data_IF_832017535690
#
_entry.id   IF_832017535690
#
_cell.length_a   1.000
_cell.length_b   1.000
_cell.length_c   1.000
_cell.angle_alpha   90.00
_cell.angle_beta   90.00
_cell.angle_gamma   90.00
#
_symmetry.space_group_name_H-M   'P 1'
#
loop_
_entity.id
_entity.type
_entity.pdbx_description
1 polymer ?
#
# COMPACT_ATOMS: atom_id res chain seq x y z
N UNK A 1 40.47 49.28 20.93
CA UNK A 1 39.35 49.18 20.09
C UNK A 1 38.41 48.20 20.92
N UNK A 2 38.29 48.51 22.34
CA UNK A 2 37.33 47.89 23.05
C UNK A 2 35.61 47.40 22.30
N UNK A 3 35.44 46.58 22.05
CA UNK A 3 34.09 45.88 21.98
C UNK A 3 33.03 46.66 22.49
N UNK A 4 31.93 47.60 22.50
CA UNK A 4 30.98 47.40 23.58
C UNK A 4 30.73 45.91 24.59
N UNK A 5 29.88 45.84 25.50
CA UNK A 5 29.88 44.90 25.82
C UNK A 5 28.76 44.01 25.39
N UNK A 6 27.49 45.33 25.17
CA UNK A 6 26.90 44.51 24.03
C UNK A 6 27.15 43.45 22.72
N UNK A 7 27.88 44.51 22.02
CA UNK A 7 28.55 43.88 20.56
C UNK A 7 29.54 42.55 21.31
N UNK A 8 30.02 42.55 21.88
CA UNK A 8 31.18 41.30 22.28
C UNK A 8 29.75 40.22 22.84
N UNK A 9 28.93 40.72 23.68
CA UNK A 9 27.87 39.34 23.75
C UNK A 9 26.92 39.42 22.43
N UNK A 10 26.91 39.86 21.67
CA UNK A 10 26.35 39.73 20.42
C UNK A 10 27.14 38.52 19.52
N UNK A 11 28.65 38.94 19.05
CA UNK A 11 29.69 38.40 18.82
C UNK A 11 29.93 36.70 19.48
N UNK A 12 29.48 36.95 20.87
CA UNK A 12 30.02 35.68 21.73
C UNK A 12 28.92 34.71 21.47
N UNK A 13 27.50 35.38 21.27
CA UNK A 13 26.18 34.10 20.65
C UNK A 13 26.21 33.68 19.67
N UNK A 14 26.94 34.40 18.90
CA UNK A 14 27.05 34.35 16.99
C UNK A 14 28.04 33.17 17.24
N UNK A 15 29.19 33.61 18.12
CA UNK A 15 30.13 32.45 18.28
C UNK A 15 29.66 30.82 18.98
N UNK A 16 28.88 31.28 19.66
CA UNK A 16 28.50 29.51 20.33
C UNK A 16 27.65 28.71 19.40
N UNK A 17 26.46 29.86 18.53
CA UNK A 17 26.07 29.23 17.79
C UNK A 17 26.66 28.36 16.55
N UNK A 18 28.20 29.16 16.37
CA UNK A 18 28.57 28.56 15.13
C UNK A 18 29.81 27.30 15.64
N UNK A 19 30.13 27.34 16.80
CA UNK A 19 30.56 26.55 17.66
C UNK A 19 29.98 25.32 17.66
N UNK A 20 28.88 25.28 17.94
CA UNK A 20 27.43 24.43 18.12
C UNK A 20 27.01 23.54 16.60
N UNK A 21 27.15 24.54 16.14
CA UNK A 21 26.77 23.97 14.64
C UNK A 21 28.05 23.39 14.28
N UNK A 22 29.62 23.64 14.29
CA UNK A 22 30.41 22.56 14.09
C UNK A 22 30.53 21.73 15.30
N UNK A 23 30.74 21.67 16.34
CA UNK A 23 30.32 20.76 17.56
C UNK A 23 29.42 19.76 16.78
N UNK A 24 28.07 20.28 16.63
CA UNK A 24 26.80 19.24 15.57
C UNK A 24 27.54 18.50 14.81
N UNK A 25 28.34 19.16 13.89
CA UNK A 25 28.95 18.78 12.63
C UNK A 25 30.07 17.82 13.08
N UNK A 26 30.93 17.80 14.16
CA UNK A 26 31.86 17.27 14.42
C UNK A 26 31.64 15.69 14.61
N UNK A 27 30.42 16.14 16.27
CA UNK A 27 29.51 14.84 16.61
C UNK A 27 28.98 13.59 15.51
N UNK A 28 28.49 14.64 14.33
CA UNK A 28 28.05 13.63 13.42
C UNK A 28 28.62 13.14 12.60
N UNK A 29 30.27 13.26 12.18
CA UNK A 29 31.68 12.96 11.89
C UNK A 29 32.23 11.82 13.19
N UNK A 30 32.03 11.84 14.21
CA UNK A 30 32.63 11.09 15.33
C UNK A 30 32.54 9.67 15.31
N UNK A 31 32.84 9.04 15.99
CA UNK A 31 31.99 7.77 16.64
C UNK A 31 31.40 7.77 17.93
N UNK A 32 31.43 9.03 18.68
CA UNK A 32 30.16 9.39 19.29
C UNK A 32 29.18 9.28 18.83
N UNK A 33 28.89 9.74 17.87
CA UNK A 33 27.91 9.91 16.22
C UNK A 33 27.19 8.26 15.87
N UNK A 34 28.32 7.85 16.12
CA UNK A 34 28.05 6.42 16.01
C UNK A 34 26.87 5.28 16.71
N UNK A 35 27.30 5.99 17.96
CA UNK A 35 26.92 5.17 19.15
C UNK A 35 24.89 5.90 19.13
N UNK A 36 24.93 6.57 18.75
CA UNK A 36 23.22 7.38 18.90
C UNK A 36 22.94 7.48 17.23
N UNK A 37 23.36 6.52 16.47
CA UNK A 37 22.57 6.31 15.07
C UNK A 37 23.16 7.09 13.93
N UNK A 38 23.97 7.53 14.25
CA UNK A 38 24.52 8.60 12.97
C UNK A 38 25.81 7.97 12.62
N UNK A 39 25.98 7.66 11.21
CA UNK A 39 26.78 7.19 10.09
C UNK A 39 27.36 7.65 9.18
N UNK A 40 28.45 7.85 9.09
CA UNK A 40 29.53 8.84 8.41
C UNK A 40 29.99 8.09 7.00
N UNK A 41 29.87 6.29 6.94
CA UNK A 41 30.50 5.71 6.10
C UNK A 41 29.57 5.63 5.06
N UNK A 42 28.75 6.25 4.87
CA UNK A 42 27.14 5.59 3.99
C UNK A 42 27.77 6.91 2.52
N UNK A 43 27.55 6.23 1.24
CA UNK A 43 27.27 7.53 0.10
C UNK A 43 25.83 7.14 0.20
N UNK A 44 25.25 8.59 -0.64
CA UNK A 44 23.82 9.25 -0.73
C UNK A 44 22.70 8.13 -1.58
N UNK A 45 22.78 6.28 -1.58
CA UNK A 45 22.30 6.05 -2.05
C UNK A 45 20.73 5.23 -1.66
N UNK A 46 20.59 4.92 -0.34
CA UNK A 46 19.74 4.34 0.70
C UNK A 46 18.89 5.25 1.04
N UNK A 47 18.92 6.51 1.17
CA UNK A 47 17.81 7.56 2.54
C UNK A 47 17.64 8.84 2.14
N UNK A 48 16.41 9.34 1.14
CA UNK A 48 16.62 10.85 0.99
C UNK A 48 15.93 12.11 2.02
N UNK A 49 16.46 11.90 2.81
CA UNK A 49 16.78 13.03 3.35
C UNK A 49 18.09 13.64 4.01
N UNK A 50 19.19 13.58 3.35
CA UNK A 50 20.22 13.74 2.97
C UNK A 50 20.40 15.45 1.90
N UNK A 51 20.99 16.50 2.26
CA UNK A 51 20.97 17.86 1.97
C UNK A 51 19.76 18.26 1.93
N UNK A 52 18.37 18.44 1.86
CA UNK A 52 17.76 19.14 1.73
C UNK A 52 16.38 19.22 2.83
N UNK A 53 16.41 18.00 3.66
CA UNK A 53 15.81 17.99 4.98
C UNK A 53 16.78 18.30 6.34
N UNK A 54 17.92 18.39 5.95
CA UNK A 54 18.91 18.66 6.85
C UNK A 54 18.94 20.43 6.97
N UNK A 55 18.78 20.73 5.18
CA UNK A 55 18.77 21.75 4.80
C UNK A 55 17.89 22.85 5.37
N UNK A 56 16.75 22.67 5.47
CA UNK A 56 15.38 22.90 5.65
C UNK A 56 15.47 23.27 7.79
N UNK A 57 16.35 21.49 7.93
CA UNK A 57 16.33 21.85 9.97
C UNK A 57 17.24 22.77 10.20
N UNK A 58 18.25 22.88 9.34
CA UNK A 58 19.24 23.62 9.79
C UNK A 58 19.17 25.31 8.97
N UNK A 59 18.67 25.40 7.96
CA UNK A 59 18.09 26.83 7.64
C UNK A 59 17.02 27.42 8.43
N UNK A 60 16.22 26.23 8.77
CA UNK A 60 14.77 27.45 10.02
C UNK A 60 15.89 28.23 10.97
N UNK A 61 16.23 27.29 11.69
CA UNK A 61 17.15 28.48 12.56
C UNK A 61 17.83 28.96 12.28
N UNK A 62 18.68 28.81 11.09
CA UNK A 62 19.37 30.10 10.62
C UNK A 62 18.81 30.79 10.32
N UNK A 63 17.40 30.54 9.46
CA UNK A 63 16.66 32.58 9.51
C UNK A 63 15.83 32.67 10.34
N UNK A 64 15.72 32.25 11.56
CA UNK A 64 15.20 32.68 12.88
C UNK A 64 16.36 33.85 13.48
N UNK A 65 17.97 33.35 13.33
CA UNK A 65 19.06 34.25 13.96
C UNK A 65 18.90 35.15 12.69
N UNK A 66 19.01 34.84 11.78
CA UNK A 66 19.21 36.01 10.43
C UNK A 66 17.87 37.31 10.54
N UNK A 67 16.59 36.72 10.75
CA UNK A 67 15.75 38.17 11.48
C UNK A 67 15.32 38.35 12.85
N UNK A 68 16.29 37.38 13.77
CA UNK A 68 16.52 38.63 14.91
C UNK A 68 18.15 39.47 14.82
N UNK A 69 18.86 38.70 14.06
CA UNK A 69 20.23 39.94 13.32
C UNK A 69 19.90 40.82 12.56
N UNK A 70 19.13 40.89 11.61
CA UNK A 70 18.71 42.01 10.94
C UNK A 70 17.51 42.86 11.73
N UNK A 71 16.87 42.35 12.88
CA UNK A 71 15.85 43.47 13.70
C UNK A 71 16.73 44.11 14.45
N UNK A 72 17.82 43.23 14.98
CA UNK A 72 18.18 44.29 15.66
C UNK A 72 19.55 44.99 15.37
N UNK A 73 20.03 44.93 14.16
CA UNK A 73 20.63 45.88 13.29
C UNK A 73 19.74 47.15 12.85
N UNK A 74 18.30 46.90 12.62
CA UNK A 74 17.76 48.05 12.52
C UNK A 74 17.23 48.90 13.31
N UNK A 75 17.41 47.98 14.78
CA UNK A 75 17.03 49.00 16.00
C UNK A 75 18.23 49.45 16.66
N UNK A 76 19.02 49.20 16.82
CA UNK A 76 20.50 49.63 17.37
C UNK A 76 20.81 51.08 17.18
N UNK A 77 20.71 51.50 15.97
CA UNK A 77 21.39 52.69 15.56
C UNK A 77 20.25 53.84 16.38
N UNK A 78 18.79 53.60 17.18
CA UNK A 78 17.96 54.37 17.08
C UNK A 78 17.42 54.02 18.57
N UNK A 79 18.30 53.66 19.70
CA UNK A 79 18.40 53.47 20.96
C UNK A 79 19.68 53.57 21.77
N UNK A 80 19.70 54.55 22.65
CA UNK A 80 21.34 54.25 23.24
C UNK A 80 20.96 52.93 24.32
N UNK A 81 19.87 52.32 24.92
CA UNK A 81 20.28 51.31 25.43
C UNK A 81 19.57 49.50 24.49
N UNK A 82 20.61 48.51 24.73
CA UNK A 82 20.79 47.36 24.12
C UNK A 82 19.81 46.63 24.95
N UNK A 83 18.96 46.98 25.19
CA UNK A 83 18.16 46.08 26.28
C UNK A 83 16.71 46.18 24.81
N UNK A 84 16.05 47.22 24.11
CA UNK A 84 15.18 47.14 23.05
C UNK A 84 15.36 46.62 22.18
N UNK A 85 16.73 46.67 21.02
CA UNK A 85 16.96 46.26 20.08
C UNK A 85 17.23 44.74 20.38
N UNK A 86 17.25 43.97 21.24
CA UNK A 86 17.31 42.43 21.81
C UNK A 86 16.49 41.90 22.06
N UNK A 87 15.33 42.78 22.63
CA UNK A 87 13.61 42.29 22.60
C UNK A 87 12.61 42.31 21.22
N UNK A 88 13.46 43.50 20.58
CA UNK A 88 12.81 43.12 19.45
C UNK A 88 12.91 42.29 18.08
N UNK A 89 13.99 41.99 18.46
CA UNK A 89 14.77 40.56 17.76
C UNK A 89 14.04 39.52 17.97
N UNK A 90 14.08 39.15 19.32
CA UNK A 90 13.45 38.15 19.85
C UNK A 90 11.56 38.26 19.63
N UNK A 91 11.22 39.12 19.49
CA UNK A 91 9.76 39.21 19.51
C UNK A 91 9.74 39.14 17.96
N UNK A 92 10.79 39.32 17.00
CA UNK A 92 10.68 39.09 15.41
C UNK A 92 10.22 37.42 15.26
N UNK A 93 12.01 36.93 15.89
CA UNK A 93 12.09 35.54 15.45
C UNK A 93 10.69 34.83 15.93
N UNK A 94 10.40 35.33 17.37
CA UNK A 94 9.25 34.43 17.93
C UNK A 94 7.93 34.75 17.08
N UNK A 95 7.84 35.84 16.52
CA UNK A 95 6.74 36.10 15.52
C UNK A 95 6.91 35.17 14.43
N UNK A 96 7.67 34.61 13.97
CA UNK A 96 8.19 33.58 12.53
C UNK A 96 7.87 31.96 13.22
N UNK A 97 8.48 32.23 14.32
CA UNK A 97 8.40 30.62 15.02
C UNK A 97 7.21 30.08 15.43
N UNK A 98 6.19 31.05 15.74
CA UNK A 98 4.26 31.28 16.05
C UNK A 98 3.45 31.46 14.80
N UNK A 99 4.14 32.22 13.43
CA UNK A 99 3.31 31.96 12.67
C UNK A 99 3.85 30.59 11.41
N UNK A 100 5.16 30.08 11.58
CA UNK A 100 5.49 29.14 10.60
C UNK A 100 5.63 27.55 11.28
N UNK A 101 5.84 27.41 12.82
CA UNK A 101 6.37 26.54 13.54
C UNK A 101 5.48 25.40 13.53
N UNK A 102 4.14 25.49 13.41
CA UNK A 102 3.44 24.33 13.28
C UNK A 102 3.49 24.08 11.91
N UNK A 103 3.77 24.87 10.68
CA UNK A 103 3.26 24.18 9.31
C UNK A 103 4.96 23.31 9.59
N UNK A 104 6.01 23.81 9.76
CA UNK A 104 7.83 23.55 9.84
C UNK A 104 7.15 21.81 10.72
N UNK A 105 6.78 22.03 12.00
CA UNK A 105 6.45 20.72 12.88
C UNK A 105 5.73 19.80 11.49
N UNK A 106 4.61 19.89 11.21
CA UNK A 106 3.73 19.28 10.76
C UNK A 106 4.87 18.59 9.32
N UNK A 107 5.49 19.46 8.36
CA UNK A 107 6.02 19.19 7.35
C UNK A 107 7.27 18.62 7.76
N UNK A 108 8.19 18.42 8.64
CA UNK A 108 8.79 17.13 9.45
C UNK A 108 8.31 15.96 9.79
N UNK A 109 7.31 15.92 10.17
CA UNK A 109 6.79 14.83 10.49
C UNK A 109 5.82 14.08 9.41
N UNK A 110 5.55 14.96 8.31
CA UNK A 110 4.95 14.44 6.71
C UNK A 110 6.55 13.71 6.07
N UNK A 111 7.98 14.57 6.26
CA UNK A 111 9.00 13.95 5.75
C UNK A 111 9.49 12.92 6.36
N UNK A 112 9.20 12.87 7.98
CA UNK A 112 9.90 11.52 8.55
C UNK A 112 8.99 10.14 8.58
N UNK A 113 7.50 10.59 8.90
CA UNK A 113 6.75 9.38 8.87
C UNK A 113 5.22 9.24 8.00
N UNK A 114 5.34 10.36 6.80
CA UNK A 114 4.51 10.11 5.59
C UNK A 114 3.15 10.93 6.04
N UNK A 115 1.80 10.62 5.74
CA UNK A 115 0.70 11.05 5.83
C UNK A 115 0.34 10.69 7.26
N UNK A 116 0.61 9.35 7.38
CA UNK A 116 -0.31 8.34 8.70
C UNK A 116 0.37 8.98 9.96
N UNK A 117 1.97 9.14 9.98
CA UNK A 117 2.38 10.07 11.08
C UNK A 117 1.93 11.54 11.61
N UNK A 118 1.27 12.30 10.40
CA UNK A 118 0.42 13.63 10.33
C UNK A 118 -1.13 13.43 10.59
N UNK A 119 -1.45 12.97 10.72
CA UNK A 119 -2.68 13.06 10.99
C UNK A 119 -3.68 11.91 12.45
N UNK A 120 -2.11 11.35 12.85
CA UNK A 120 -2.45 11.08 14.21
C UNK A 120 -2.60 9.59 14.53
N UNK A 121 -2.13 9.09 15.69
CA UNK A 121 -2.08 7.82 16.06
C UNK A 121 -4.15 7.23 16.50
N UNK A 122 -4.44 6.31 15.60
CA UNK A 122 -5.68 6.20 16.36
C UNK A 122 -5.81 4.45 17.63
N UNK A 123 -6.96 4.87 17.67
CA UNK A 123 -6.55 4.31 19.35
C UNK A 123 -6.94 2.83 19.13
N UNK A 124 -6.72 1.89 19.61
CA UNK A 124 -6.82 0.59 19.27
C UNK A 124 -8.01 -0.21 18.97
N UNK A 125 -9.06 0.27 19.34
CA UNK A 125 -10.55 0.19 19.27
C UNK A 125 -10.95 1.22 17.76
N UNK A 126 -10.33 1.63 17.23
CA UNK A 126 -10.41 2.69 16.03
C UNK A 126 -9.61 1.60 14.98
N UNK A 127 -9.14 0.64 15.18
CA UNK A 127 -8.13 -0.22 14.02
C UNK A 127 -9.61 -1.05 13.54
N UNK A 128 -9.53 -1.51 12.17
CA UNK A 128 -10.55 -2.11 11.63
C UNK A 128 -9.74 -3.58 11.57
N UNK A 129 -9.67 -4.65 12.00
CA UNK A 129 -9.07 -6.16 11.36
C UNK A 129 -9.03 -6.15 10.08
N UNK A 130 -8.43 -6.73 9.87
CA UNK A 130 -8.33 -7.12 8.36
C UNK A 130 -9.59 -8.33 8.11
N UNK A 131 -10.24 -8.14 7.32
CA UNK A 131 -11.73 -8.86 6.45
C UNK A 131 -11.63 -9.13 5.18
N UNK A 132 -11.47 -10.19 4.50
CA UNK A 132 -11.14 -10.91 3.17
C UNK A 132 -12.20 -11.39 2.65
N UNK A 133 -13.38 -11.53 3.69
CA UNK A 133 -14.64 -11.92 3.28
C UNK A 133 -15.82 -11.06 2.95
N UNK A 134 -15.93 -9.76 3.84
CA UNK A 134 -16.71 -9.10 3.61
C UNK A 134 -18.26 -9.46 3.89
N UNK A 135 -19.19 -8.93 2.62
CA UNK A 135 -20.19 -9.65 2.66
C UNK A 135 -20.83 -11.00 2.12
N UNK A 136 -19.60 -11.69 1.84
CA UNK A 136 -19.83 -13.08 1.10
C UNK A 136 -20.33 -13.91 2.60
N UNK A 137 -21.65 -14.30 3.02
CA UNK A 137 -22.08 -15.02 3.90
C UNK A 137 -21.58 -16.70 3.85
N UNK A 138 -21.70 -16.86 2.07
CA UNK A 138 -21.31 -18.56 1.69
C UNK A 138 -19.27 -18.75 1.87
N UNK A 139 -19.30 -17.60 1.93
CA UNK A 139 -17.58 -17.83 1.98
C UNK A 139 -17.30 -17.48 3.48
N UNK A 140 -17.72 -16.76 4.07
CA UNK A 140 -17.63 -16.71 5.90
C UNK A 140 -18.52 -18.53 5.99
N UNK A 141 -19.12 -19.04 5.73
CA UNK A 141 -19.77 -20.45 6.51
C UNK A 141 -18.58 -21.27 5.81
N UNK A 142 -18.16 -21.57 4.75
CA UNK A 142 -17.41 -21.91 4.38
C UNK A 142 -15.43 -22.09 4.94
N UNK A 143 -15.00 -20.73 5.45
CA UNK A 143 -14.16 -20.86 6.12
C UNK A 143 -14.21 -20.90 7.81
N UNK A 144 -15.56 -20.75 8.24
CA UNK A 144 -15.67 -21.34 9.36
C UNK A 144 -15.24 -22.91 9.61
N UNK A 145 -16.33 -23.29 8.70
CA UNK A 145 -16.28 -25.19 8.35
C UNK A 145 -14.66 -25.44 7.95
N UNK A 146 -13.91 -24.50 7.10
CA UNK A 146 -12.32 -25.31 6.98
C UNK A 146 -11.60 -24.95 8.56
N UNK A 147 -11.91 -23.81 9.34
CA UNK A 147 -11.50 -23.87 10.34
C UNK A 147 -11.63 -25.02 11.67
N UNK A 148 -12.66 -25.66 11.26
CA UNK A 148 -12.98 -26.82 12.30
C UNK A 148 -12.68 -28.04 11.60
N UNK A 149 -11.81 -28.02 10.33
CA UNK A 149 -11.49 -29.31 9.66
C UNK A 149 -12.35 -29.75 8.42
N UNK A 150 -13.44 -29.23 8.28
CA UNK A 150 -14.75 -29.59 7.57
C UNK A 150 -14.34 -28.82 6.26
N UNK A 151 -13.83 -29.83 4.91
CA UNK A 151 -13.56 -29.43 3.45
C UNK A 151 -15.13 -29.23 2.92
N UNK A 152 -15.88 -30.22 3.54
CA UNK A 152 -16.92 -30.43 2.38
C UNK A 152 -18.03 -29.05 1.75
N UNK A 153 -18.38 -28.05 3.04
CA UNK A 153 -18.95 -26.67 2.97
C UNK A 153 -17.68 -25.92 1.43
N UNK A 154 -16.77 -25.89 1.87
CA UNK A 154 -15.82 -25.19 1.10
C UNK A 154 -15.42 -25.79 -0.25
N UNK A 155 -15.75 -26.89 -0.89
CA UNK A 155 -15.65 -27.89 -1.85
C UNK A 155 -17.11 -27.95 -2.61
N UNK A 156 -18.27 -27.79 -1.86
CA UNK A 156 -19.86 -27.41 -2.20
C UNK A 156 -19.77 -25.89 -2.25
N UNK A 157 -19.28 -24.58 -2.16
CA UNK A 157 -19.61 -23.50 -2.52
C UNK A 157 -18.79 -23.25 -3.57
N UNK A 158 -17.30 -23.77 -3.69
CA UNK A 158 -16.26 -23.51 -5.24
C UNK A 158 -16.84 -24.49 -6.45
N UNK A 159 -17.67 -25.67 -5.95
CA UNK A 159 -18.46 -26.43 -6.90
C UNK A 159 -19.72 -25.76 -7.48
N UNK A 160 -19.93 -24.84 -6.44
CA UNK A 160 -21.79 -24.02 -7.31
C UNK A 160 -21.28 -22.92 -7.59
N UNK A 161 -19.98 -22.65 -7.20
CA UNK A 161 -19.89 -21.47 -8.47
C UNK A 161 -19.33 -21.03 -9.63
N UNK A 162 -20.16 -20.31 -10.36
CA UNK A 162 -19.97 -21.23 -12.04
C UNK A 162 -19.01 -19.96 -12.54
N UNK A 163 -19.36 -18.09 -11.84
CA UNK A 163 -18.18 -17.69 -11.87
C UNK A 163 -16.97 -17.47 -12.22
N UNK A 164 -15.87 -17.28 -12.85
CA UNK A 164 -14.39 -17.64 -13.21
C UNK A 164 -14.07 -16.94 -11.97
N UNK A 165 -13.97 -15.71 -11.84
CA UNK A 165 -13.38 -14.62 -11.27
C UNK A 165 -14.09 -14.83 -9.34
N UNK A 166 -15.29 -15.00 -9.46
CA UNK A 166 -15.93 -15.02 -7.93
C UNK A 166 -15.07 -16.28 -7.28
N UNK A 167 -15.13 -17.87 -8.31
CA UNK A 167 -14.74 -18.82 -8.02
C UNK A 167 -13.14 -18.51 -7.75
N UNK A 168 -12.90 -17.83 -8.11
CA UNK A 168 -11.20 -17.81 -8.18
C UNK A 168 -10.60 -16.56 -6.70
N UNK A 169 -11.63 -16.13 -6.43
CA UNK A 169 -11.58 -14.96 -5.70
C UNK A 169 -11.94 -15.94 -3.85
N UNK A 170 -13.44 -16.62 -4.05
CA UNK A 170 -13.23 -17.64 -3.10
C UNK A 170 -12.18 -18.49 -3.17
N UNK A 171 -11.28 -18.98 -3.60
CA UNK A 171 -10.11 -20.39 -3.69
C UNK A 171 -8.98 -19.19 -3.35
N UNK A 172 -8.78 -18.47 -3.46
CA UNK A 172 -7.77 -17.31 -3.30
C UNK A 172 -7.85 -17.16 -1.31
N UNK A 173 -9.09 -16.44 -1.30
CA UNK A 173 -9.43 -16.04 -0.12
C UNK A 173 -9.62 -17.76 1.33
N UNK A 174 -10.12 -18.93 0.67
CA UNK A 174 -9.95 -19.65 1.62
C UNK A 174 -9.07 -20.31 1.52
N UNK A 175 -7.98 -20.18 0.69
CA UNK A 175 -6.30 -20.55 0.82
C UNK A 175 -5.26 -19.74 2.10
N UNK A 176 -5.72 -18.77 1.71
CA UNK A 176 -5.09 -17.16 1.89
C UNK A 176 -5.31 -17.28 4.00
N UNK A 177 -6.95 -17.70 4.25
CA UNK A 177 -6.78 -17.85 5.74
C UNK A 177 -6.36 -19.34 6.21
N UNK A 178 -5.93 -19.95 5.63
CA UNK A 178 -5.20 -21.46 5.62
C UNK A 178 -3.69 -21.35 5.76
N UNK A 179 -2.77 -20.50 4.62
CA UNK A 179 -1.36 -20.72 5.05
C UNK A 179 -1.21 -21.36 6.19
N UNK A 180 -1.86 -20.97 7.38
CA UNK A 180 -0.87 -21.90 8.52
C UNK A 180 -1.42 -22.67 9.15
N UNK A 181 -2.50 -22.70 9.27
CA UNK A 181 -4.01 -23.69 9.49
C UNK A 181 -4.86 -24.89 8.15
N UNK A 182 -3.87 -25.09 7.14
CA UNK A 182 -4.75 -25.66 5.86
C UNK A 182 -5.08 -27.58 5.81
N UNK A 183 -5.17 -27.45 7.01
CA UNK A 183 -5.71 -29.39 7.39
C UNK A 183 -6.51 -29.62 6.26
N UNK A 184 -7.81 -28.66 6.46
CA UNK A 184 -8.82 -28.96 5.62
C UNK A 184 -8.63 -29.77 3.82
N UNK A 185 -7.42 -28.84 3.23
CA UNK A 185 -7.22 -28.93 2.07
C UNK A 185 -6.60 -30.46 1.87
N UNK A 186 -5.42 -31.03 2.79
CA UNK A 186 -4.69 -32.05 2.61
C UNK A 186 -5.93 -33.09 2.86
N UNK A 187 -7.14 -33.06 4.04
CA UNK A 187 -8.09 -34.02 4.05
C UNK A 187 -8.86 -34.25 3.07
N UNK A 188 -9.33 -32.84 2.10
CA UNK A 188 -10.39 -32.79 1.11
C UNK A 188 -8.99 -33.93 -0.64
N UNK A 189 -7.93 -33.27 -0.23
CA UNK A 189 -7.55 -34.20 -1.30
C UNK A 189 -7.06 -35.42 -1.04
N UNK A 190 -6.97 -35.99 0.26
CA UNK A 190 -6.84 -37.29 0.69
C UNK A 190 -8.10 -38.21 0.37
N UNK A 191 -9.17 -37.98 0.61
CA UNK A 191 -10.72 -37.95 0.41
C UNK A 191 -11.13 -38.33 -1.02
N UNK A 192 -10.43 -37.41 -1.91
CA UNK A 192 -11.14 -36.97 -3.09
C UNK A 192 -9.21 -36.78 -3.76
N UNK A 193 -8.36 -37.70 -4.73
CA UNK A 193 -7.59 -37.48 -5.00
C UNK A 193 -7.54 -37.28 -6.40
N UNK A 194 -8.70 -37.80 -6.93
CA UNK A 194 -8.95 -36.97 -8.52
C UNK A 194 -9.90 -36.42 -8.72
N UNK A 195 -10.23 -35.23 -7.76
CA UNK A 195 -10.97 -34.52 -7.44
C UNK A 195 -9.92 -33.11 -8.58
N UNK A 196 -10.27 -32.47 -9.35
CA UNK A 196 -9.74 -31.40 -10.10
C UNK A 196 -9.89 -29.94 -9.16
N UNK A 197 -10.99 -29.98 -8.57
CA UNK A 197 -10.85 -28.63 -7.16
C UNK A 197 -10.16 -28.77 -6.53
N UNK A 198 -9.92 -29.88 -5.26
CA UNK A 198 -9.37 -30.05 -4.76
C UNK A 198 -7.65 -30.51 -4.88
N UNK A 199 -7.47 -30.38 -6.12
CA UNK A 199 -6.24 -30.47 -6.74
C UNK A 199 -5.37 -28.55 -6.96
N UNK A 200 -6.38 -28.23 -7.77
CA UNK A 200 -6.21 -26.77 -7.73
C UNK A 200 -6.23 -25.72 -6.51
N UNK A 201 -6.84 -25.92 -5.74
CA UNK A 201 -7.11 -25.48 -4.44
C UNK A 201 -5.85 -25.52 -3.26
N UNK A 202 -5.30 -26.94 -3.62
CA UNK A 202 -3.87 -27.74 -2.93
C UNK A 202 -3.05 -26.44 -3.53
N UNK A 203 -2.76 -26.74 -4.82
CA UNK A 203 -1.96 -25.59 -5.41
C UNK A 203 -1.51 -24.31 -5.31
N UNK A 204 -2.96 -23.32 -5.27
CA UNK A 204 -3.22 -22.14 -4.79
C UNK A 204 -2.47 -21.70 -3.10
N UNK A 205 -2.77 -22.90 -2.01
CA UNK A 205 -2.38 -23.07 -0.60
C UNK A 205 -1.15 -23.10 -1.13
N UNK A 206 -0.49 -24.04 -1.27
CA UNK A 206 1.08 -24.22 -2.21
C UNK A 206 1.81 -23.39 -2.27
N UNK A 207 1.52 -22.31 -3.16
CA UNK A 207 2.20 -21.08 -3.73
C UNK A 207 2.10 -19.69 -2.78
N UNK A 208 0.81 -20.01 -1.62
CA UNK A 208 0.56 -19.06 -0.51
C UNK A 208 1.64 -18.92 0.21
N UNK A 209 1.78 -20.36 0.79
CA UNK A 209 2.67 -21.15 1.64
C UNK A 209 4.00 -20.30 1.22
N UNK A 210 4.64 -20.56 0.07
CA UNK A 210 5.99 -20.20 -0.63
C UNK A 210 6.12 -18.90 -0.38
N UNK A 211 4.76 -17.84 -0.65
CA UNK A 211 5.39 -16.94 -0.58
C UNK A 211 5.48 -15.99 0.68
N UNK A 212 4.25 -16.85 1.55
CA UNK A 212 4.38 -16.17 2.92
C UNK A 212 5.94 -16.68 3.54
N UNK A 213 6.70 -17.69 3.12
CA UNK A 213 7.71 -18.28 3.48
C UNK A 213 8.76 -17.64 3.58
N UNK A 214 9.14 -16.95 1.93
CA UNK A 214 9.90 -16.00 1.22
C UNK A 214 9.54 -15.01 2.13
N UNK A 215 8.84 -14.26 2.87
CA UNK A 215 8.33 -12.90 3.47
C UNK A 215 8.44 -11.32 2.47
N UNK A 216 8.07 -9.96 2.89
CA UNK A 216 8.21 -9.15 2.09
C UNK A 216 9.67 -8.70 1.94
N UNK A 217 10.75 -9.09 2.95
CA UNK A 217 12.06 -8.54 2.87
C UNK A 217 12.49 -8.69 0.86
N UNK A 218 13.57 -7.51 1.22
CA UNK A 218 14.59 -7.99 -0.14
C UNK A 218 15.08 -9.12 -0.10
N UNK A 219 15.50 -9.94 -1.55
CA UNK A 219 16.34 -10.89 -1.62
C UNK A 219 17.43 -11.19 -0.91
N UNK A 220 18.43 -10.04 -0.85
CA UNK A 220 19.25 -9.58 0.42
C UNK A 220 19.29 -9.86 1.86
N UNK A 221 18.39 -10.12 1.87
CA UNK A 221 18.34 -10.14 2.83
C UNK A 221 16.67 -11.08 3.75
N UNK A 222 16.73 -12.21 2.70
CA UNK A 222 16.08 -13.59 3.01
C UNK A 222 17.31 -14.48 3.58
N UNK A 223 16.62 -15.37 5.12
CA UNK A 223 17.92 -16.14 4.98
C UNK A 223 17.95 -17.36 3.84
N UNK A 224 18.77 -18.17 4.00
CA UNK A 224 19.18 -19.17 2.79
C UNK A 224 17.84 -20.49 2.96
N UNK A 225 17.39 -20.82 3.93
CA UNK A 225 16.57 -21.74 4.61
C UNK A 225 15.50 -21.04 4.03
N UNK A 226 15.19 -19.72 4.21
CA UNK A 226 13.97 -19.49 4.08
C UNK A 226 13.89 -19.25 2.34
N UNK A 227 14.39 -19.13 1.51
CA UNK A 227 15.07 -18.97 0.28
C UNK A 227 14.38 -20.75 -0.36
N UNK A 228 15.44 -21.62 0.21
CA UNK A 228 15.34 -23.28 -0.04
C UNK A 228 13.89 -23.59 0.12
N UNK A 229 13.10 -23.14 1.41
CA UNK A 229 11.22 -23.34 1.27
C UNK A 229 11.09 -23.21 0.24
N UNK A 230 10.81 -21.65 -0.05
CA UNK A 230 10.58 -20.59 -1.69
C UNK A 230 10.72 -21.66 -2.97
N UNK A 231 11.65 -21.98 -3.17
CA UNK A 231 11.39 -22.63 -4.33
C UNK A 231 11.47 -23.93 -4.26
N UNK A 232 11.47 -24.86 -3.69
CA UNK A 232 10.55 -26.05 -3.18
C UNK A 232 9.48 -26.12 -2.82
N UNK A 233 8.54 -24.98 -2.31
CA UNK A 233 7.34 -24.88 -2.09
C UNK A 233 6.96 -24.06 -4.01
N UNK A 234 7.09 -23.73 -4.65
CA UNK A 234 6.56 -23.17 -5.85
C UNK A 234 6.84 -24.16 -6.88
N UNK A 235 8.13 -25.54 -6.79
CA UNK A 235 8.18 -26.49 -7.26
C UNK A 235 6.80 -27.45 -6.86
N UNK A 236 6.68 -27.65 -6.27
CA UNK A 236 5.71 -28.52 -5.52
C UNK A 236 4.47 -27.70 -5.61
N UNK A 237 4.01 -26.17 -6.14
CA UNK A 237 3.07 -25.94 -6.52
C UNK A 237 2.63 -26.15 -8.07
N UNK A 238 3.49 -25.62 -8.65
CA UNK A 238 3.85 -26.11 -9.97
C UNK A 238 3.58 -27.47 -10.63
N UNK A 239 4.24 -28.31 -10.17
CA UNK A 239 3.33 -29.90 -10.17
C UNK A 239 2.05 -30.24 -9.95
N UNK A 240 1.29 -29.73 -8.89
CA UNK A 240 0.06 -29.45 -8.69
C UNK A 240 -0.58 -28.79 -9.42
N UNK A 241 -0.17 -27.07 -10.24
CA UNK A 241 -1.13 -27.11 -11.13
C UNK A 241 -1.11 -27.45 -12.05
N UNK A 242 -0.06 -28.28 -12.99
CA UNK A 242 0.50 -29.02 -14.07
C UNK A 242 -0.78 -29.63 -13.85
N UNK A 243 -0.93 -31.17 -12.56
CA UNK A 243 -2.01 -31.56 -12.65
C UNK A 243 -3.35 -31.40 -12.54
N UNK A 244 -3.29 -30.12 -11.91
CA UNK A 244 -5.15 -29.80 -11.46
C UNK A 244 -5.32 -29.38 -14.04
N UNK A 245 -4.49 -28.76 -14.38
CA UNK A 245 -4.51 -28.43 -15.87
C UNK A 245 -4.81 -29.97 -16.31
N UNK A 246 -3.77 -30.95 -16.31
CA UNK A 246 -4.38 -32.47 -16.92
C UNK A 246 -5.83 -33.07 -16.54
N UNK A 247 -5.97 -32.12 -15.58
CA UNK A 247 -7.78 -33.35 -14.91
C UNK A 247 -8.56 -32.06 -15.45
N UNK A 248 -8.72 -31.08 -15.61
CA UNK A 248 -9.31 -30.13 -16.00
C UNK A 248 -8.85 -28.87 -16.97
N UNK A 249 -8.80 -29.07 -17.81
CA UNK A 249 -8.26 -28.29 -19.05
C UNK A 249 -8.45 -27.24 -19.51
N UNK A 250 -10.08 -26.61 -18.84
CA UNK A 250 -10.79 -25.55 -18.90
C UNK A 250 -10.74 -24.76 -17.97
N UNK A 251 -10.37 -25.23 -16.92
CA UNK A 251 -10.13 -24.36 -15.52
C UNK A 251 -9.28 -23.31 -15.56
N UNK A 252 -9.65 -21.84 -15.74
CA UNK A 252 -8.40 -20.91 -15.71
C UNK A 252 -7.64 -21.07 -14.53
N UNK A 253 -7.99 -20.84 -13.41
CA UNK A 253 -7.68 -21.52 -11.78
C UNK A 253 -6.07 -21.65 -11.85
N UNK A 254 -5.98 -22.88 -12.26
CA UNK A 254 -4.58 -23.51 -12.33
C UNK A 254 -3.35 -22.54 -13.07
N UNK A 255 -3.60 -22.01 -14.15
CA UNK A 255 -2.84 -21.30 -15.11
C UNK A 255 -3.15 -19.97 -14.09
N UNK A 256 -3.97 -19.08 -13.87
CA UNK A 256 -3.80 -18.22 -12.75
C UNK A 256 -2.35 -18.60 -12.21
N UNK A 257 -2.29 -19.57 -11.20
CA UNK A 257 -1.23 -20.13 -9.96
C UNK A 257 -0.29 -20.23 -11.38
N UNK A 258 -0.16 -20.91 -12.03
CA UNK A 258 1.41 -21.12 -12.82
C UNK A 258 1.54 -19.67 -13.41
N UNK A 259 0.88 -18.69 -13.89
CA UNK A 259 1.59 -17.18 -13.72
C UNK A 259 2.47 -16.52 -12.31
N UNK A 260 1.59 -17.04 -11.47
CA UNK A 260 2.08 -15.98 -10.10
C UNK A 260 3.42 -17.13 -9.77
N UNK A 261 3.60 -18.13 -10.18
CA UNK A 261 5.01 -19.26 -10.09
C UNK A 261 5.93 -18.80 -11.03
N UNK A 262 5.81 -18.14 -12.10
CA UNK A 262 6.45 -18.27 -13.32
C UNK A 262 7.24 -16.22 -12.62
N UNK A 263 6.73 -15.79 -11.81
CA UNK A 263 7.19 -14.72 -11.40
C UNK A 263 8.36 -14.96 -9.94
N UNK A 264 7.92 -15.75 -9.54
CA UNK A 264 8.58 -16.39 -8.22
C UNK A 264 9.80 -16.81 -8.54
N UNK A 265 10.05 -17.77 -9.65
CA UNK A 265 10.91 -18.60 -10.24
C UNK A 265 11.29 -18.28 -11.39
N UNK A 266 11.04 -16.76 -11.78
CA UNK A 266 11.61 -16.06 -12.43
C UNK A 266 11.88 -16.65 -13.81
N UNK A 267 11.23 -17.36 -14.69
CA UNK A 267 10.96 -18.25 -15.59
C UNK A 267 11.34 -17.03 -17.28
N UNK A 268 11.79 -18.10 -18.01
CA UNK A 268 12.18 -17.24 -19.61
C UNK A 268 10.93 -16.11 -19.80
N UNK A 269 10.85 -15.03 -21.23
CA UNK A 269 9.90 -14.81 -20.85
C UNK A 269 8.52 -15.27 -22.14
N UNK A 270 9.49 -16.22 -22.99
CA UNK A 270 8.68 -16.91 -23.26
C UNK A 270 8.10 -18.00 -22.75
N UNK A 271 8.54 -18.70 -21.95
CA UNK A 271 7.43 -19.80 -20.96
C UNK A 271 6.34 -18.85 -19.92
N UNK A 272 7.01 -17.41 -19.70
CA UNK A 272 5.93 -16.71 -19.08
C UNK A 272 4.62 -16.20 -19.93
N UNK A 273 4.92 -16.05 -21.34
CA UNK A 273 3.75 -15.54 -22.17
C UNK A 273 3.39 -17.03 -22.89
N UNK A 274 3.57 -18.28 -22.45
CA UNK A 274 2.78 -19.34 -22.94
C UNK A 274 1.86 -19.47 -21.59
N UNK A 275 2.42 -19.28 -20.22
CA UNK A 275 1.51 -19.54 -19.37
C UNK A 275 0.10 -18.42 -19.35
N UNK A 276 0.67 -16.85 -19.83
CA UNK A 276 -0.65 -15.98 -19.79
C UNK A 276 -1.41 -16.33 -20.97
N UNK A 277 -0.91 -16.97 -21.89
CA UNK A 277 -2.04 -17.09 -23.28
C UNK A 277 -2.95 -18.33 -22.56
N UNK A 278 -2.02 -19.17 -22.77
CA UNK A 278 -2.64 -20.86 -21.52
C UNK A 278 -4.15 -20.17 -20.62
N UNK A 279 -3.94 -19.20 -19.55
CA UNK A 279 -4.77 -18.55 -19.03
C UNK A 279 -5.63 -17.75 -19.56
N UNK A 280 -5.48 -17.04 -20.74
CA UNK A 280 -6.27 -15.96 -21.43
C UNK A 280 -7.28 -16.24 -22.63
N UNK A 281 -6.93 -17.87 -23.51
CA UNK A 281 -7.38 -18.92 -24.10
C UNK A 281 -8.60 -18.85 -23.35
N UNK A 282 -9.14 -19.57 -22.06
CA UNK A 282 -9.22 -19.82 -21.23
C UNK A 282 -10.62 -19.03 -20.50
N UNK A 283 -10.17 -17.96 -20.02
CA UNK A 283 -10.64 -16.73 -19.15
C UNK A 283 -10.39 -15.51 -19.50
N UNK A 284 -10.58 -14.37 -21.19
CA UNK A 284 -10.12 -13.69 -21.53
C UNK A 284 -10.63 -12.20 -20.22
N UNK A 285 -9.26 -12.32 -19.61
CA UNK A 285 -9.32 -10.46 -19.03
C UNK A 285 -9.71 -10.82 -17.38
N UNK A 286 -9.44 -12.50 -17.07
CA UNK A 286 -9.51 -13.10 -15.80
C UNK A 286 -8.67 -11.98 -14.57
N UNK A 287 -9.63 -11.68 -13.36
CA UNK A 287 -9.20 -10.83 -12.99
C UNK A 287 -8.45 -10.46 -11.70
N UNK A 288 -8.36 -12.04 -11.08
CA UNK A 288 -6.71 -12.31 -10.42
C UNK A 288 -5.43 -12.64 -11.67
N UNK A 289 -5.92 -13.39 -12.27
CA UNK A 289 -4.79 -13.67 -13.60
C UNK A 289 -4.82 -12.11 -14.20
N UNK A 290 -4.74 -11.54 -14.53
CA UNK A 290 -4.47 -10.39 -14.88
C UNK A 290 -3.53 -9.59 -13.94
N UNK A 291 -4.30 -9.41 -13.02
CA UNK A 291 -3.33 -8.84 -11.60
C UNK A 291 -1.74 -9.43 -11.32
N UNK A 292 -1.82 -11.10 -11.62
CA UNK A 292 -0.58 -11.51 -11.57
C UNK A 292 0.60 -11.26 -12.66
N UNK A 293 -0.05 -11.78 -13.64
CA UNK A 293 1.02 -10.45 -14.95
C UNK A 293 1.05 -9.25 -14.60
N UNK A 294 0.59 -8.56 -14.63
CA UNK A 294 0.79 -7.13 -14.38
C UNK A 294 2.30 -6.92 -13.86
N UNK A 295 1.43 -7.72 -12.63
CA UNK A 295 2.95 -8.20 -11.01
C UNK A 295 3.81 -8.19 -11.44
N UNK A 296 3.88 -9.41 -12.71
CA UNK A 296 5.27 -10.04 -12.93
C UNK A 296 6.13 -9.50 -13.83
N UNK A 297 5.53 -8.12 -14.80
CA UNK A 297 5.88 -7.04 -15.96
C UNK A 297 6.45 -5.59 -15.20
N UNK A 298 6.07 -5.50 -13.57
CA UNK A 298 6.49 -4.84 -13.00
C UNK A 298 7.85 -4.19 -12.92
N UNK A 299 8.63 -3.37 -13.09
CA UNK A 299 10.03 -2.95 -13.05
C UNK A 299 11.09 -3.87 -11.83
N UNK A 300 10.20 -4.35 -10.79
CA UNK A 300 11.08 -4.97 -9.48
C UNK A 300 11.04 -6.50 -9.60
N UNK A 301 10.47 -7.04 -10.76
CA UNK A 301 9.86 -8.22 -11.09
C UNK A 301 11.09 -8.64 -13.22
N UNK A 302 10.39 -8.97 -13.91
CA UNK A 302 10.66 -9.24 -14.77
C UNK A 302 10.42 -8.49 -16.39
N UNK A 303 9.84 -7.07 -16.13
CA UNK A 303 10.18 -5.96 -16.48
C UNK A 303 10.35 -4.93 -16.69
N UNK A 304 9.72 -3.33 -17.21
CA UNK A 304 9.78 -2.30 -16.86
C UNK A 304 8.91 -1.63 -16.90
N UNK A 305 8.79 -0.07 -16.56
CA UNK A 305 7.57 0.97 -16.29
C UNK A 305 6.99 0.85 -17.80
N UNK A 306 7.60 0.65 -18.87
CA UNK A 306 6.77 1.64 -20.24
C UNK A 306 6.35 -0.28 -20.28
N UNK A 307 6.51 -1.31 -20.60
CA UNK A 307 5.95 -2.76 -20.92
C UNK A 307 5.03 -2.89 -19.36
N UNK A 308 4.99 -2.87 -18.13
CA UNK A 308 3.73 -2.37 -16.92
C UNK A 308 2.81 -1.82 -17.42
N UNK A 309 2.66 -0.09 -17.69
CA UNK A 309 1.38 0.58 -18.02
C UNK A 309 1.21 0.52 -19.79
N UNK A 310 2.03 -0.42 -20.18
CA UNK A 310 1.30 -0.80 -21.66
C UNK A 310 0.51 -1.61 -21.52
N UNK A 311 0.87 -3.06 -20.52
CA UNK A 311 -0.02 -4.37 -20.36
C UNK A 311 -1.46 -3.86 -19.47
N UNK A 312 -1.38 -2.41 -18.42
CA UNK A 312 -2.22 -2.36 -17.80
C UNK A 312 -3.22 -1.54 -18.16
N UNK A 313 -2.62 -1.18 -19.29
CA UNK A 313 -4.01 -0.43 -20.08
C UNK A 313 -4.42 -0.63 -20.97
N UNK A 314 -4.39 -1.66 -21.95
CA UNK A 314 -4.09 -2.90 -22.93
C UNK A 314 -5.28 -3.97 -22.13
N UNK A 315 -5.02 -4.51 -21.34
CA UNK A 315 -6.29 -5.17 -20.57
C UNK A 315 -7.09 -4.31 -19.78
N UNK A 316 -7.22 -3.46 -19.34
CA UNK A 316 -8.27 -2.69 -18.20
C UNK A 316 -8.68 -1.74 -19.63
N UNK A 317 -8.80 -1.62 -21.02
CA UNK A 317 -9.11 -1.09 -22.07
C UNK A 317 -10.57 -2.53 -22.57
N UNK A 318 -9.43 -3.18 -22.62
CA UNK A 318 -9.74 -4.45 -23.28
C UNK A 318 -11.51 -5.15 -23.23
N UNK A 319 -10.99 -5.24 -21.05
CA UNK A 319 -11.73 -5.42 -20.23
C UNK A 319 -13.12 -5.27 -20.88
N UNK A 320 -14.13 -6.08 -20.41
CA UNK A 320 -15.99 -5.64 -20.13
C UNK A 320 -15.93 -4.77 -19.05
N UNK A 321 -16.96 -3.55 -19.33
CA UNK A 321 -17.11 -2.90 -18.17
C UNK A 321 -17.95 -3.66 -16.85
N UNK A 322 -17.52 -3.21 -15.89
CA UNK A 322 -17.76 -4.25 -14.77
C UNK A 322 -16.70 -4.94 -14.21
N UNK A 323 -15.96 -5.44 -14.97
CA UNK A 323 -15.12 -5.95 -14.35
C UNK A 323 -13.65 -5.64 -13.65
N UNK A 324 -13.12 -6.48 -12.95
CA UNK A 324 -12.33 -5.56 -11.85
C UNK A 324 -10.67 -5.11 -12.48
N UNK A 325 -10.78 -6.12 -13.57
CA UNK A 325 -9.51 -5.82 -14.55
C UNK A 325 -9.51 -4.28 -15.00
N UNK A 326 -10.59 -3.76 -15.31
CA UNK A 326 -10.89 -2.20 -15.62
C UNK A 326 -9.81 -1.26 -14.64
N UNK A 327 -9.71 -1.73 -13.42
CA UNK A 327 -8.31 -1.15 -12.62
C UNK A 327 -6.91 -1.89 -12.89
N UNK A 328 -6.75 -1.96 -13.60
CA UNK A 328 -5.11 -2.42 -13.41
C UNK A 328 -3.82 -0.99 -13.82
N UNK A 329 -4.42 -0.42 -14.66
CA UNK A 329 -3.90 0.94 -14.66
C UNK A 329 -3.60 1.74 -12.98
N UNK A 330 -4.69 1.52 -11.97
CA UNK A 330 -4.62 1.56 -11.02
C UNK A 330 -3.56 1.13 -10.15
N UNK A 331 -2.73 -0.38 -9.91
CA UNK A 331 -2.34 -0.90 -9.90
C UNK A 331 -0.67 -0.49 -10.41
N UNK A 332 -0.98 -0.05 -11.63
CA UNK A 332 0.47 0.37 -12.56
C UNK A 332 0.94 1.62 -11.84
N UNK A 333 -0.17 2.62 -11.54
CA UNK A 333 0.29 3.75 -10.80
C UNK A 333 0.75 3.82 -9.10
N UNK A 334 -0.29 2.96 -8.84
CA UNK A 334 0.71 2.38 -7.27
C UNK A 334 1.81 1.89 -7.16
N UNK A 335 2.50 1.04 -8.42
CA UNK A 335 3.38 0.18 -7.95
C UNK A 335 4.56 1.48 -8.78
N UNK A 336 4.18 2.46 -9.82
CA UNK A 336 5.24 3.53 -10.37
C UNK A 336 4.99 4.30 -8.57
N UNK A 337 3.89 4.62 -7.95
CA UNK A 337 4.15 5.39 -6.94
C UNK A 337 5.64 5.05 -5.93
N UNK A 338 5.16 3.36 -5.77
CA UNK A 338 6.23 3.02 -4.93
C UNK A 338 7.85 2.81 -5.02
N UNK A 339 7.96 3.08 -6.06
CA UNK A 339 9.30 2.65 -6.94
C UNK A 339 9.95 3.82 -7.05
N UNK A 340 9.23 5.10 -7.42
CA UNK A 340 9.82 6.37 -7.24
C UNK A 340 9.82 6.99 -5.50
N UNK A 341 9.30 6.19 -4.96
CA UNK A 341 8.86 6.68 -3.18
C UNK A 341 10.70 5.91 -2.87
N UNK A 342 10.25 4.74 -3.41
CA UNK A 342 12.20 4.20 -3.08
C UNK A 342 13.38 4.66 -3.75
N UNK A 343 12.92 5.11 -4.61
CA UNK A 343 13.93 5.71 -5.70
C UNK A 343 14.80 7.31 -5.38
N UNK A 344 15.70 7.37 -6.01
CA UNK A 344 16.08 8.52 -6.15
C UNK A 344 15.33 9.84 -5.89
N UNK A 345 13.98 9.60 -6.24
CA UNK A 345 12.91 11.03 -6.09
C UNK A 345 12.19 11.12 -4.69
N UNK A 346 12.22 10.10 -3.95
CA UNK A 346 11.51 10.23 -2.55
C UNK A 346 10.18 10.33 -2.57
N UNK A 347 9.51 9.96 -2.11
CA UNK A 347 7.62 10.84 -1.29
C UNK A 347 7.51 11.80 -2.12
N UNK A 348 8.35 12.85 -2.09
CA UNK A 348 8.03 14.31 -3.27
C UNK A 348 7.45 13.66 -4.78
N UNK A 349 8.42 12.75 -5.25
CA UNK A 349 8.39 12.83 -6.65
C UNK A 349 7.31 11.43 -6.44
N UNK A 350 7.06 10.40 -6.05
CA UNK A 350 6.26 9.65 -5.30
C UNK A 350 4.86 10.45 -5.57
N UNK A 351 4.63 12.08 -4.83
CA UNK A 351 3.15 12.68 -4.27
C UNK A 351 2.93 12.92 -5.60
N UNK A 352 4.10 13.56 -6.78
CA UNK A 352 4.15 14.36 -7.76
C UNK A 352 3.20 13.80 -9.31
N UNK A 353 3.44 12.02 -9.22
CA UNK A 353 3.27 11.23 -9.82
C UNK A 353 1.74 11.41 -9.67
N UNK A 354 1.66 10.70 -8.38
CA UNK A 354 -0.49 10.64 -8.02
C UNK A 354 -1.31 12.14 -8.74
N UNK A 355 -0.10 12.84 -7.80
CA UNK A 355 -1.17 14.48 -8.02
C UNK A 355 -1.64 14.63 -9.54
N UNK A 356 -0.74 14.26 -10.48
CA UNK A 356 -0.23 14.91 -11.73
C UNK A 356 -1.83 15.03 -12.12
N UNK A 357 -2.48 15.73 -12.55
CA UNK A 357 -3.90 15.56 -13.61
C UNK A 357 -4.20 14.61 -14.54
N UNK A 358 -3.27 14.01 -15.38
CA UNK A 358 -3.08 13.03 -16.28
C UNK A 358 -3.22 11.59 -15.99
N UNK A 359 -2.84 11.64 -14.60
CA UNK A 359 -2.59 10.36 -13.29
C UNK A 359 -4.43 10.25 -13.26
N UNK A 360 -4.84 11.42 -11.72
CA UNK A 360 -6.22 11.38 -11.51
C UNK A 360 -7.10 11.16 -12.38
N UNK A 361 -6.54 11.64 -13.81
CA UNK A 361 -7.61 11.63 -15.01
C UNK A 361 -8.12 10.01 -15.47
N UNK A 362 -6.62 9.59 -15.57
CA UNK A 362 -6.69 7.86 -15.96
C UNK A 362 -7.57 7.46 -14.82
N UNK A 363 -6.80 7.27 -13.39
CA UNK A 363 -7.85 6.58 -12.42
C UNK A 363 -8.99 6.24 -12.46
N UNK A 364 -9.80 8.13 -12.26
CA UNK A 364 -11.12 8.44 -12.63
C UNK A 364 -12.01 7.76 -13.55
N UNK A 365 -11.36 7.40 -14.63
CA UNK A 365 -11.39 6.62 -16.30
C UNK A 365 -11.61 5.07 -16.06
N UNK A 366 -10.73 5.12 -15.35
CA UNK A 366 -10.94 3.62 -15.52
C UNK A 366 -11.93 3.05 -14.14
N UNK A 367 -11.61 3.58 -12.76
CA UNK A 367 -12.69 3.72 -12.12
C UNK A 367 -14.69 4.03 -12.33
N UNK A 368 -14.43 4.58 -13.38
CA UNK A 368 -15.77 5.04 -14.27
C UNK A 368 -16.29 3.71 -15.03
N UNK A 369 -15.82 3.14 -15.52
CA UNK A 369 -15.63 1.95 -16.35
C UNK A 369 -15.92 1.02 -15.74
N UNK A 370 -15.18 0.53 -14.99
CA UNK A 370 -15.62 -0.34 -13.22
C UNK A 370 -16.92 -0.48 -13.13
N UNK A 371 -17.04 0.57 -12.77
CA UNK A 371 -18.64 1.08 -11.85
C UNK A 371 -19.71 0.87 -13.39
N UNK A 372 -19.34 1.03 -14.51
CA UNK A 372 -20.65 0.81 -15.45
C UNK A 372 -20.95 -0.68 -16.02
N UNK A 373 -20.62 -1.37 -15.19
CA UNK A 373 -20.79 -2.81 -15.55
C UNK A 373 -22.58 -2.71 -15.89
N UNK A 374 -23.21 -3.87 -16.24
CA UNK A 374 -24.19 -4.66 -17.18
C UNK A 374 -25.47 -4.04 -16.42
N UNK A 375 -25.30 -4.25 -15.16
CA UNK A 375 -26.35 -4.20 -13.85
C UNK A 375 -26.42 -2.66 -13.06
N UNK A 376 -25.26 -1.98 -13.68
CA UNK A 376 -25.00 -0.53 -13.03
C UNK A 376 -24.29 -0.38 -11.96
N UNK A 377 -23.24 -1.74 -12.00
CA UNK A 377 -22.03 -1.79 -11.31
C UNK A 377 -21.55 -2.64 -11.11
N UNK A 378 -20.12 -2.36 -10.27
CA UNK A 378 -19.12 -3.89 -10.57
C UNK A 378 -19.60 -5.34 -10.75
N UNK A 379 -18.95 -5.88 -11.85
CA UNK A 379 -19.48 -7.91 -11.38
C UNK A 379 -18.74 -7.80 -9.79
N UNK A 380 -19.40 -9.03 -9.63
CA UNK A 380 -19.05 -9.35 -8.40
C UNK A 380 -17.22 -9.77 -8.06
N UNK A 381 -16.62 -10.65 -8.99
CA UNK A 381 -15.51 -11.02 -9.37
C UNK A 381 -14.47 -9.65 -9.08
N UNK A 382 -13.96 -9.82 -8.07
CA UNK A 382 -12.65 -8.86 -7.17
C UNK A 382 -13.72 -7.36 -6.83
N UNK A 383 -14.25 -7.49 -6.65
CA UNK A 383 -15.30 -6.45 -6.07
C UNK A 383 -14.92 -5.48 -4.76
N UNK A 384 -14.58 -6.48 -3.84
CA UNK A 384 -14.09 -5.79 -2.33
C UNK A 384 -13.11 -5.71 -2.70
N UNK A 385 -12.12 -6.43 -3.69
CA UNK A 385 -10.42 -5.49 -3.55
C UNK A 385 -10.37 -4.37 -4.56
N UNK A 386 -11.48 -4.34 -5.25
CA UNK A 386 -11.40 -3.09 -6.20
C UNK A 386 -12.01 -1.75 -5.23
N UNK A 387 -13.01 -1.97 -4.58
CA UNK A 387 -13.30 -0.77 -3.50
C UNK A 387 -11.64 0.06 -2.68
N UNK A 388 -11.67 -1.28 -2.45
CA UNK A 388 -10.28 -1.21 -1.67
C UNK A 388 -9.21 -0.46 -2.02
N UNK A 389 -8.35 -0.69 -3.70
CA UNK A 389 -7.87 -0.89 -4.42
C UNK A 389 -8.35 0.80 -4.92
N UNK A 390 -9.16 1.13 -5.56
CA UNK A 390 -9.72 2.36 -6.01
C UNK A 390 -9.47 3.34 -4.65
N UNK A 391 -10.12 3.43 -3.56
CA UNK A 391 -10.01 4.43 -2.69
C UNK A 391 -8.38 4.58 -2.05
N UNK A 392 -7.61 3.73 -2.03
CA UNK A 392 -6.15 3.56 -1.72
C UNK A 392 -5.98 4.69 -2.92
N UNK A 393 -5.75 4.36 -4.40
CA UNK A 393 -5.29 4.62 -5.35
C UNK A 393 -5.47 6.48 -5.31
N UNK A 394 -7.19 6.79 -4.74
CA UNK A 394 -7.30 8.25 -4.63
C UNK A 394 -6.83 8.91 -3.53
N UNK A 395 -6.68 8.02 -2.49
CA UNK A 395 -5.73 8.57 -1.31
C UNK A 395 -4.88 8.78 -1.26
N UNK A 396 -3.54 8.08 -2.25
CA UNK A 396 -2.46 8.51 -2.87
C UNK A 396 -2.31 9.56 -3.37
N UNK A 397 -3.34 9.69 -4.27
CA UNK A 397 -3.58 10.69 -5.54
C UNK A 397 -4.39 12.05 -4.96
N UNK A 398 -4.29 12.05 -3.29
CA UNK A 398 -4.73 13.40 -2.51
C UNK A 398 -6.34 13.95 -3.45
N UNK A 399 -7.44 12.87 -3.37
CA UNK A 399 -8.83 12.85 -4.90
C UNK A 399 -9.84 12.62 -3.46
N UNK A 400 -9.86 13.23 -2.49
CA UNK A 400 -10.92 12.70 -1.49
C UNK A 400 -12.60 12.70 -1.79
N UNK A 401 -12.87 13.56 -3.00
CA UNK A 401 -14.06 13.51 -3.62
C UNK A 401 -13.89 11.93 -4.33
N UNK A 402 -13.19 11.58 -4.87
CA UNK A 402 -13.24 10.29 -5.43
C UNK A 402 -12.79 8.63 -4.93
N UNK A 403 -12.26 9.32 -3.46
CA UNK A 403 -11.84 8.35 -2.87
C UNK A 403 -13.57 7.96 -1.44
N UNK A 404 -14.45 8.99 -1.52
CA UNK A 404 -15.35 8.90 -0.25
C UNK A 404 -16.15 8.07 -0.60
N UNK A 405 -16.36 7.66 -2.09
CA UNK A 405 -18.00 6.27 -2.14
C UNK A 405 -17.43 5.06 -1.70
N UNK A 406 -15.86 4.74 -2.37
CA UNK A 406 -15.35 3.46 -2.47
C UNK A 406 -14.75 3.31 -0.87
N UNK A 407 -14.62 4.58 0.00
CA UNK A 407 -14.27 4.37 2.09
C UNK A 407 -15.43 3.95 2.24
N UNK A 408 -16.78 4.22 1.81
CA UNK A 408 -18.09 3.85 2.10
C UNK A 408 -18.35 2.44 1.85
N UNK A 409 -18.44 1.91 0.61
CA UNK A 409 -18.35 0.71 -0.06
C UNK A 409 -17.53 -0.04 0.63
N UNK A 410 -16.35 0.04 1.15
CA UNK A 410 -15.93 -0.87 2.03
C UNK A 410 -16.04 -1.10 3.14
N UNK A 411 -16.79 0.13 3.98
CA UNK A 411 -17.10 0.15 5.14
C UNK A 411 -15.96 -0.72 6.16
N UNK A 412 -16.35 -1.87 6.58
CA UNK A 412 -15.42 -2.86 7.77
C UNK A 412 -14.54 -3.55 7.24
N UNK A 413 -14.81 -3.53 5.98
CA UNK A 413 -13.98 -5.25 5.28
C UNK A 413 -12.98 -4.83 4.53
N UNK A 414 -11.65 -4.17 5.55
CA UNK A 414 -10.86 -3.69 4.94
C UNK A 414 -10.23 -5.32 4.69
N UNK A 415 -9.08 -5.14 3.30
CA UNK A 415 -7.77 -6.29 2.70
C UNK A 415 -6.79 -5.92 3.00
N UNK A 416 -6.27 -6.95 3.15
CA UNK A 416 -4.39 -6.47 3.05
C UNK A 416 -3.83 -5.48 2.56
N UNK A 417 -3.86 -6.19 1.11
CA UNK A 417 -3.66 -5.52 -0.17
C UNK A 417 -4.98 -4.17 -0.48
N UNK A 418 -4.86 -3.35 -0.81
CA UNK A 418 -3.11 -3.13 -1.11
C UNK A 418 -2.62 -1.65 0.27
N UNK A 419 -3.38 -1.50 1.16
CA UNK A 419 -3.26 -0.77 2.23
C UNK A 419 -2.00 -1.38 3.27
N UNK A 420 -1.06 -2.44 3.37
CA UNK A 420 -0.17 -3.01 3.20
C UNK A 420 0.98 -2.30 3.04
N UNK A 421 1.06 -2.05 1.89
CA UNK A 421 2.55 -1.14 1.30
C UNK A 421 2.37 0.14 2.45
N UNK A 422 1.33 0.85 2.79
CA UNK A 422 1.61 2.20 3.95
C UNK A 422 1.80 1.96 5.04
N UNK A 423 1.24 0.36 5.92
CA UNK A 423 1.16 0.29 7.22
C UNK A 423 0.20 -0.84 7.05
N UNK A 424 0.07 -0.89 9.01
CA UNK A 424 -0.96 -1.98 9.33
C UNK A 424 -2.35 -1.58 8.15
N UNK A 425 -3.08 -2.52 7.82
CA UNK A 425 -4.51 -1.85 6.86
C UNK A 425 -5.39 -1.23 7.77
N UNK A 426 -5.51 -1.58 8.81
CA UNK A 426 -7.26 -1.42 9.79
C UNK A 426 -6.49 0.40 9.75
N UNK A 427 -5.66 1.12 10.53
CA UNK A 427 -4.46 2.25 10.25
C UNK A 427 -4.96 2.66 9.63
N UNK A 428 -4.10 2.36 8.21
CA UNK A 428 -3.99 3.24 6.92
C UNK A 428 -5.43 3.85 6.76
N UNK A 429 -6.47 2.12 6.38
CA UNK A 429 -7.79 2.85 6.29
C UNK A 429 -8.43 3.79 7.13
N UNK A 430 -8.33 3.75 8.31
CA UNK A 430 -8.62 4.26 9.65
C UNK A 430 -8.34 5.89 8.78
N UNK A 431 -7.36 6.38 8.90
CA UNK A 431 -6.87 7.97 8.44
C UNK A 431 -7.00 8.17 6.96
N UNK A 432 -7.45 6.94 6.15
CA UNK A 432 -8.18 7.64 4.67
C UNK A 432 -9.29 8.16 4.78
N UNK A 433 -10.27 7.33 5.95
CA UNK A 433 -11.40 7.79 6.21
C UNK A 433 -11.62 8.69 7.14
N UNK A 434 -10.49 9.26 7.86
CA UNK A 434 -10.69 10.49 8.62
C UNK A 434 -9.92 12.12 7.69
N UNK A 435 -9.53 11.32 7.05
CA UNK A 435 -8.92 12.08 5.80
C UNK A 435 -10.26 12.63 4.46
N UNK A 436 -10.81 11.81 4.51
CA UNK A 436 -11.89 11.97 3.37
C UNK A 436 -13.12 12.50 4.50
N UNK A 437 -13.06 13.26 6.03
CA UNK A 437 -14.18 13.46 6.66
C UNK A 437 -14.86 12.65 6.60
N UNK A 438 -15.11 10.81 7.12
CA UNK A 438 -15.71 9.93 7.23
C UNK A 438 -15.38 9.63 8.85
N UNK A 439 -16.01 9.22 9.48
CA UNK A 439 -16.02 7.90 10.56
C UNK A 439 -14.55 7.10 10.38
N UNK A 440 -13.50 7.47 11.64
CA UNK A 440 -12.72 6.16 11.12
C UNK A 440 -12.94 5.15 11.28
N UNK A 441 -13.89 4.66 12.10
CA UNK A 441 -14.34 3.38 12.02
C UNK A 441 -15.95 3.32 11.55
N UNK A 442 -16.52 2.59 10.17
CA UNK A 442 -17.44 2.54 10.02
C UNK A 442 -18.27 2.50 10.70
N UNK A 443 -19.70 2.80 10.63
CA UNK A 443 -20.81 2.90 11.80
C UNK A 443 -21.65 1.44 11.79
N UNK A 444 -21.67 0.13 12.46
CA UNK A 444 -22.82 -0.70 12.42
C UNK A 444 -23.91 -0.58 11.99
N UNK A 445 -24.00 -0.46 10.91
CA UNK A 445 -25.31 -0.53 10.62
C UNK A 445 -25.66 0.38 8.95
N UNK A 446 -24.51 0.76 8.13
CA UNK A 446 -24.62 1.49 6.81
C UNK A 446 -25.66 0.39 6.17
N UNK A 447 -25.22 -0.69 6.16
CA UNK A 447 -25.45 -2.12 5.26
C UNK A 447 -26.75 -2.88 5.47
N UNK A 448 -27.30 -2.95 6.80
CA UNK A 448 -28.32 -3.86 7.16
C UNK A 448 -29.38 -3.08 7.13
N UNK A 449 -30.11 -2.36 6.22
CA UNK A 449 -31.26 -2.65 5.58
C UNK A 449 -31.40 -3.62 4.68
N UNK A 450 -31.83 -4.86 5.50
CA UNK A 450 -32.62 -5.93 5.45
C UNK A 450 -33.77 -5.32 4.43
N UNK A 451 -33.81 -6.25 3.09
CA UNK A 451 -34.77 -6.23 2.41
C UNK A 451 -36.07 -6.63 3.36
N UNK A 452 -37.30 -5.23 3.50
CA UNK A 452 -38.49 -5.72 4.36
C UNK A 452 -39.12 -7.30 3.83
N UNK A 453 -38.82 -7.92 5.04
CA UNK A 453 -40.05 -9.17 4.92
C UNK A 453 -40.84 -8.42 3.69
N UNK A 454 -41.70 -8.92 2.88
CA UNK A 454 -43.13 -8.92 1.60
C UNK A 454 -43.80 -8.91 3.24
N UNK A 455 -44.59 -8.04 3.53
CA UNK A 455 -45.32 -8.31 4.25
C UNK A 455 -46.19 -9.34 4.01
N UNK A 456 -47.35 -9.83 5.08
CA UNK A 456 -47.98 -11.32 5.37
C UNK A 456 -49.19 -10.82 4.31
N UNK A 457 -49.51 -11.44 3.32
CA UNK A 457 -50.61 -11.07 2.75
C UNK A 457 -51.60 -11.60 3.84
N UNK A 458 -52.60 -10.03 3.69
CA UNK A 458 -53.85 -9.89 4.51
C UNK A 458 -55.23 -10.90 4.07
N UNK A 459 -55.22 -11.79 4.51
CA UNK A 459 -56.84 -12.29 3.04
C UNK A 459 -57.78 -11.80 3.33
N UNK A 460 -58.21 -10.95 2.35
CA UNK A 460 -59.36 -10.49 2.32
C UNK A 460 -60.85 -11.63 2.62
#
# INVERSE_FOLDING_TARGET
MSLDPTGANVATTALVVVLLFAVMYVIAGSGLGRLIGIRPEYPFLFNPTGIRAISVVVAYPALLVAVWGLTFGLVAPHVESAGLPSQAGFAAAGGVLVLTGARFARFVTFLIGGRTAVEGELRPDEIVPVDEIGDDVDLAAAADAARRGEWQPAAALLGATGDVDVRSDRIRTLTGLSVHDGQWVEEWFAARPQDPQATAVRAELAVQRAWAARGAADAAHTPDDAVRAFFTGLDQAQRLAEKAIEMAPDDPMPWATLVQIARGQQVPQEEFERRVDGLFERAPFHVYGSQVALQTVCAKWLGDTETMFAMARDLGTGAPAGSATCLLPLIAHIERHLELEAGRGGPSQAQRHMTAGATRTELRTCVQRWLSGPDGGPRPGGRLEGHNLAAYAFWLADDADSARPHLEAIGRSVTEWPWGYSGEPGEVLGVARRWAGLPVVAPVGAWTARPRDPEPFSPA
#
